data_IF_021125012571
#
_entry.id   IF_021125012571
#
_cell.length_a   1.000
_cell.length_b   1.000
_cell.length_c   1.000
_cell.angle_alpha   90.00
_cell.angle_beta   90.00
_cell.angle_gamma   90.00
#
_symmetry.space_group_name_H-M   'P 1'
#
loop_
_entity.id
_entity.type
_entity.pdbx_description
1 polymer ?
#
# COMPACT_ATOMS: atom_id res chain seq x y z
N UNK A 1 -0.18 12.86 8.33
CA UNK A 1 -0.29 13.07 9.74
C UNK A 1 1.39 12.84 9.23
N UNK A 2 2.84 13.36 9.91
CA UNK A 2 4.04 12.83 9.80
C UNK A 2 4.54 12.21 10.93
N UNK A 3 5.66 11.09 10.84
CA UNK A 3 6.07 10.43 11.67
C UNK A 3 6.45 11.28 12.86
N UNK A 4 7.01 12.06 13.17
CA UNK A 4 7.09 12.79 13.96
C UNK A 4 6.28 13.47 15.50
N UNK A 5 4.90 14.02 14.64
CA UNK A 5 3.81 13.90 15.52
C UNK A 5 2.97 12.72 15.83
N UNK A 6 2.95 11.76 14.98
CA UNK A 6 2.78 10.18 15.62
C UNK A 6 3.17 9.67 16.66
N UNK A 7 5.00 9.99 16.68
CA UNK A 7 5.66 9.34 17.55
C UNK A 7 5.20 10.57 19.56
N UNK A 8 5.25 11.40 19.24
CA UNK A 8 5.00 12.45 20.19
C UNK A 8 3.55 11.88 20.56
N UNK A 9 2.42 11.71 19.96
CA UNK A 9 0.75 11.02 20.70
C UNK A 9 1.34 10.03 21.11
N UNK A 10 2.18 9.26 20.78
CA UNK A 10 2.40 7.67 21.38
C UNK A 10 3.04 7.93 22.59
N UNK A 11 4.13 8.90 22.66
CA UNK A 11 4.99 8.82 23.82
C UNK A 11 4.04 9.84 24.82
N UNK A 12 3.22 10.57 24.59
CA UNK A 12 1.98 11.00 25.63
C UNK A 12 1.03 10.16 26.44
N UNK A 13 0.68 8.75 25.67
CA UNK A 13 0.00 7.93 25.67
C UNK A 13 0.43 6.75 27.01
N UNK A 14 0.27 7.19 28.44
CA UNK A 14 1.08 6.52 29.45
C UNK A 14 0.32 4.83 29.66
N UNK A 15 -0.34 4.97 28.83
CA UNK A 15 -1.49 3.61 28.79
C UNK A 15 -0.38 2.39 28.09
N UNK A 16 0.06 2.65 27.09
CA UNK A 16 0.50 2.23 25.65
C UNK A 16 2.29 1.49 26.52
N UNK A 17 2.75 0.22 25.78
CA UNK A 17 3.63 -0.75 26.77
C UNK A 17 5.15 -0.04 25.62
N UNK A 18 6.23 -0.26 25.99
CA UNK A 18 7.28 0.33 25.19
C UNK A 18 6.84 -0.95 23.82
N UNK A 19 6.45 -2.16 23.88
CA UNK A 19 6.60 -3.10 23.04
C UNK A 19 5.76 -2.65 21.82
N UNK A 20 4.27 -2.60 22.49
CA UNK A 20 3.27 -2.12 21.86
C UNK A 20 3.25 -0.88 20.93
N UNK A 21 4.02 0.31 21.58
CA UNK A 21 4.56 1.88 21.17
C UNK A 21 5.41 1.25 20.17
N UNK A 22 6.58 0.23 19.89
CA UNK A 22 7.16 0.07 18.75
C UNK A 22 6.52 -0.20 17.67
N UNK A 23 5.70 -1.36 18.07
CA UNK A 23 5.12 -2.36 16.82
C UNK A 23 3.76 -0.93 16.11
N UNK A 24 3.31 -0.01 16.82
CA UNK A 24 2.56 0.62 15.67
C UNK A 24 3.13 1.68 15.37
N UNK A 25 4.30 2.24 15.67
CA UNK A 25 5.50 3.05 15.01
C UNK A 25 5.78 2.37 13.53
N UNK A 26 6.05 1.08 13.51
CA UNK A 26 6.71 -0.06 12.32
C UNK A 26 5.30 -0.05 11.97
N UNK A 27 4.22 0.01 12.41
CA UNK A 27 2.97 -0.43 11.11
C UNK A 27 2.75 0.89 10.41
N UNK A 28 3.07 1.87 10.92
CA UNK A 28 2.77 3.45 10.82
C UNK A 28 4.03 3.65 9.63
N UNK A 29 5.43 3.65 9.45
CA UNK A 29 5.87 3.32 8.73
C UNK A 29 6.15 2.15 7.60
N UNK A 30 5.18 1.09 7.32
CA UNK A 30 4.61 0.32 6.39
C UNK A 30 3.57 0.61 5.45
N UNK A 31 2.92 1.93 6.77
CA UNK A 31 1.38 1.83 5.74
C UNK A 31 1.80 3.07 4.78
N UNK A 32 1.86 2.46 3.35
CA UNK A 32 1.51 3.84 2.43
C UNK A 32 0.84 5.01 2.82
N UNK A 33 1.72 6.27 2.32
CA UNK A 33 1.06 7.58 2.64
C UNK A 33 -0.68 7.52 1.84
N UNK A 34 -1.28 8.32 2.55
CA UNK A 34 -2.74 8.68 1.26
C UNK A 34 -2.40 9.53 0.44
N UNK A 35 -0.94 10.07 -0.01
CA UNK A 35 -0.56 10.60 -1.70
C UNK A 35 0.23 9.76 -2.01
N UNK A 36 0.85 8.84 -1.56
CA UNK A 36 1.34 6.96 -2.10
C UNK A 36 -0.17 6.53 -2.33
N UNK A 37 -0.74 6.35 -1.87
CA UNK A 37 -2.50 5.52 -2.18
C UNK A 37 -2.76 5.97 -3.45
N UNK A 38 -2.79 7.49 -3.65
CA UNK A 38 -3.41 8.78 -4.27
C UNK A 38 -2.80 8.23 -5.77
N UNK A 39 -1.33 8.05 -5.73
CA UNK A 39 -0.32 7.81 -7.15
C UNK A 39 -0.63 6.62 -7.53
N UNK A 40 -0.03 5.37 -6.48
CA UNK A 40 -0.85 4.09 -7.14
C UNK A 40 -1.95 3.68 -8.10
N UNK A 41 -3.45 4.48 -7.03
CA UNK A 41 -4.64 4.38 -7.68
C UNK A 41 -4.32 4.85 -9.20
N UNK A 42 -4.18 6.04 -9.35
CA UNK A 42 -3.89 6.39 -10.51
C UNK A 42 -2.89 5.78 -11.33
N UNK A 43 -2.19 5.26 -11.19
CA UNK A 43 -1.12 4.17 -12.41
C UNK A 43 -2.07 3.32 -12.26
N UNK A 44 -3.16 2.84 -11.48
CA UNK A 44 -3.22 1.56 -11.85
C UNK A 44 -4.85 2.01 -12.76
N UNK A 45 -5.23 3.02 -12.75
CA UNK A 45 -6.09 3.48 -13.75
C UNK A 45 -5.67 3.44 -15.21
N UNK A 46 -4.65 3.89 -15.03
CA UNK A 46 -3.76 4.37 -16.35
C UNK A 46 -3.67 3.19 -17.04
N UNK A 47 -3.30 1.79 -16.54
CA UNK A 47 -2.73 0.84 -16.83
C UNK A 47 -4.29 0.09 -16.95
N UNK A 48 -5.37 0.32 -16.27
CA UNK A 48 -7.03 -0.50 -16.51
C UNK A 48 -7.42 0.37 -18.26
N UNK A 49 -6.81 1.84 -18.17
CA UNK A 49 -7.25 2.28 -19.69
C UNK A 49 -6.37 1.67 -20.93
N UNK A 50 -5.36 1.58 -20.56
CA UNK A 50 -4.50 0.95 -21.49
C UNK A 50 -5.07 -0.60 -22.23
N UNK A 51 -5.42 -0.67 -20.65
CA UNK A 51 -5.50 -2.51 -21.07
C UNK A 51 -7.06 -2.76 -21.67
N UNK A 52 -7.67 -1.51 -21.64
CA UNK A 52 -9.08 -1.62 -22.62
C UNK A 52 -9.31 -1.15 -23.52
N UNK A 53 -8.08 -0.17 -24.14
CA UNK A 53 -7.68 0.42 -25.72
C UNK A 53 -7.33 -1.48 -26.58
N UNK A 54 -6.41 -1.96 -26.02
CA UNK A 54 -5.79 -2.86 -26.34
C UNK A 54 -6.27 -4.59 -26.17
N UNK A 55 -7.36 -5.06 -26.67
CA UNK A 55 -8.32 -6.68 -26.59
C UNK A 55 -6.88 -7.56 -26.59
N UNK A 56 -5.87 -7.43 -27.35
CA UNK A 56 -4.88 -8.61 -27.14
C UNK A 56 -3.83 -8.26 -26.10
N UNK A 57 -3.93 -7.36 -25.61
CA UNK A 57 -2.76 -7.00 -24.54
C UNK A 57 -3.55 -7.44 -23.04
N UNK A 58 -5.12 -7.07 -22.93
CA UNK A 58 -6.00 -7.34 -22.25
C UNK A 58 -5.72 -9.19 -21.43
N UNK A 59 -5.86 -9.78 -22.66
CA UNK A 59 -6.44 -11.48 -22.01
C UNK A 59 -4.73 -12.09 -21.71
N UNK A 60 -3.83 -11.29 -22.65
CA UNK A 60 -2.44 -11.36 -22.21
C UNK A 60 -1.93 -11.12 -20.68
N UNK A 61 -2.26 -9.65 -20.43
CA UNK A 61 -1.68 -9.39 -19.32
C UNK A 61 -2.61 -10.16 -18.14
N UNK A 62 -3.81 -10.42 -18.17
CA UNK A 62 -5.06 -11.41 -17.12
C UNK A 62 -4.68 -12.45 -16.67
N UNK A 63 -3.64 -12.95 -17.88
CA UNK A 63 -2.83 -14.68 -17.80
C UNK A 63 -1.87 -14.27 -17.02
N UNK A 64 -1.04 -13.31 -17.37
CA UNK A 64 0.54 -12.92 -16.66
C UNK A 64 -0.13 -12.84 -14.69
N UNK A 65 -1.11 -11.34 -15.03
CA UNK A 65 -1.34 -11.46 -13.37
C UNK A 65 -2.19 -12.57 -12.65
N UNK A 66 -2.97 -13.37 -12.96
CA UNK A 66 -2.91 -14.75 -12.53
C UNK A 66 -2.01 -15.71 -11.92
N UNK A 67 -0.81 -16.02 -12.75
CA UNK A 67 0.06 -16.81 -13.10
C UNK A 67 1.10 -16.29 -11.93
N UNK A 68 1.27 -14.44 -11.84
CA UNK A 68 2.04 -13.96 -10.60
C UNK A 68 1.17 -14.51 -9.33
N UNK A 69 -0.14 -14.65 -9.04
CA UNK A 69 -1.07 -14.36 -8.01
C UNK A 69 -0.79 -16.04 -7.69
N UNK A 70 -0.77 -17.21 -8.95
CA UNK A 70 -1.19 -18.29 -8.21
C UNK A 70 0.20 -19.30 -7.77
N UNK A 71 1.82 -18.02 -7.71
CA UNK A 71 2.83 -18.70 -7.61
C UNK A 71 3.68 -18.26 -6.24
N UNK A 72 2.13 -17.93 -5.37
CA UNK A 72 3.17 -17.30 -4.22
C UNK A 72 2.24 -17.83 -3.19
N UNK A 73 2.35 -18.99 -3.33
CA UNK A 73 2.19 -19.68 -2.52
C UNK A 73 3.22 -21.17 -2.01
#
# INVERSE_FOLDING_TARGET
MDYARFREILELKEDIDGAKRRELLRIYLQTPTLPKLQAARALLVEIKKSLNRCPVSRQKCLKTIRRLMCHRH
#
